data_IF_081662784464
#
_entry.id   IF_081662784464
#
_cell.length_a   1.000
_cell.length_b   1.000
_cell.length_c   1.000
_cell.angle_alpha   90.00
_cell.angle_beta   90.00
_cell.angle_gamma   90.00
#
_symmetry.space_group_name_H-M   'P 1'
#
loop_
_entity.id
_entity.type
_entity.pdbx_description
1 polymer ?
#
# COMPACT_ATOMS: atom_id res chain seq x y z
N UNK A 1 1.68 -3.62 15.86
CA UNK A 1 1.82 -3.14 14.69
C UNK A 1 0.75 -4.46 14.05
N UNK A 2 -0.30 -3.68 13.42
CA UNK A 2 -1.68 -4.24 12.77
C UNK A 2 -1.47 -4.69 11.15
N UNK A 3 -2.09 -5.38 10.92
CA UNK A 3 -2.59 -5.87 9.41
C UNK A 3 -3.43 -6.04 9.19
N UNK A 4 -4.29 -5.05 8.16
CA UNK A 4 -5.95 -5.14 7.82
C UNK A 4 -6.34 -5.32 6.70
N UNK A 5 -5.46 -5.41 5.63
CA UNK A 5 -5.70 -5.82 4.11
C UNK A 5 -4.66 -6.72 3.11
N UNK A 6 -4.98 -7.24 2.47
CA UNK A 6 -4.21 -7.29 1.43
C UNK A 6 -3.04 -6.70 0.24
N UNK A 7 -3.87 -5.26 0.43
CA UNK A 7 -3.41 -4.40 -0.78
C UNK A 7 -1.99 -3.79 0.21
N UNK A 8 -0.94 -2.95 -0.72
CA UNK A 8 0.32 -2.65 -0.55
C UNK A 8 0.61 -1.75 1.17
N UNK A 9 -1.11 -0.60 1.21
CA UNK A 9 -1.51 0.12 2.65
C UNK A 9 -2.19 -0.53 3.30
N UNK A 10 -2.05 -1.82 3.36
CA UNK A 10 -3.45 -2.54 4.08
C UNK A 10 -2.09 -3.05 5.35
N UNK A 11 -1.29 -1.89 6.11
CA UNK A 11 -0.68 -2.45 7.32
C UNK A 11 0.57 -1.33 7.63
N UNK A 12 0.21 -1.13 9.44
CA UNK A 12 1.25 -0.18 9.87
C UNK A 12 2.17 0.19 9.20
N UNK A 13 3.27 -0.50 8.83
CA UNK A 13 5.05 -0.41 8.10
C UNK A 13 4.58 0.22 7.28
N UNK A 14 3.38 -0.07 6.09
CA UNK A 14 3.69 0.40 4.82
C UNK A 14 3.03 2.03 5.20
N UNK A 15 2.19 2.27 6.21
CA UNK A 15 1.38 3.38 6.58
C UNK A 15 2.74 4.56 6.97
N UNK A 16 3.65 4.15 8.10
CA UNK A 16 4.89 4.67 8.39
C UNK A 16 5.78 4.80 7.18
N UNK A 17 6.07 4.07 6.48
CA UNK A 17 7.00 4.43 5.13
C UNK A 17 6.18 5.21 4.59
N UNK A 18 5.19 5.43 4.24
CA UNK A 18 4.15 6.55 3.42
C UNK A 18 4.37 8.20 3.73
N UNK A 19 4.07 7.97 5.35
CA UNK A 19 4.51 9.23 6.21
C UNK A 19 5.77 9.92 5.69
N UNK A 20 6.99 9.08 5.87
CA UNK A 20 8.27 9.49 5.89
C UNK A 20 8.25 9.56 4.57
N UNK A 21 7.64 9.11 3.66
CA UNK A 21 7.99 9.70 2.09
C UNK A 21 7.36 10.60 1.55
N UNK A 22 5.64 11.15 2.24
CA UNK A 22 5.05 12.05 2.42
C UNK A 22 5.64 13.58 2.94
N UNK A 23 6.43 13.32 4.06
CA UNK A 23 7.07 14.32 4.34
C UNK A 23 8.40 14.68 3.53
N UNK A 24 9.35 13.93 3.39
CA UNK A 24 10.30 14.05 2.28
C UNK A 24 9.87 14.56 1.12
N UNK A 25 9.09 14.38 0.31
CA UNK A 25 8.61 15.00 -0.85
C UNK A 25 7.79 16.44 -0.52
N UNK A 26 7.42 16.80 0.39
CA UNK A 26 6.30 17.35 1.12
C UNK A 26 7.46 18.38 1.01
N UNK A 27 8.20 18.41 1.98
CA UNK A 27 8.90 19.42 2.50
C UNK A 27 8.99 20.56 3.13
N UNK A 28 8.00 19.93 4.41
CA UNK A 28 7.59 21.12 5.02
C UNK A 28 5.91 21.62 5.04
N UNK A 29 5.16 21.66 3.54
CA UNK A 29 4.36 22.00 3.41
C UNK A 29 3.20 21.30 3.67
N UNK A 30 2.92 21.44 4.82
CA UNK A 30 1.49 20.39 5.44
C UNK A 30 0.03 20.81 4.42
N UNK A 31 0.10 21.26 3.59
CA UNK A 31 -1.12 20.61 2.23
C UNK A 31 -0.91 19.47 1.95
N UNK A 32 0.88 19.52 1.33
CA UNK A 32 1.17 18.57 0.10
C UNK A 32 1.37 16.90 0.83
N UNK A 33 1.51 17.12 2.04
CA UNK A 33 1.53 16.04 3.10
C UNK A 33 -0.14 15.81 3.38
N UNK A 34 -0.80 16.62 3.46
CA UNK A 34 -2.10 16.46 3.91
C UNK A 34 -2.66 15.40 2.63
N UNK A 35 -2.66 16.24 1.67
CA UNK A 35 -3.05 15.48 0.53
C UNK A 35 -2.28 13.92 0.05
N UNK A 36 -1.20 13.77 0.54
CA UNK A 36 -0.76 12.62 0.04
C UNK A 36 -1.11 11.70 0.91
N UNK A 37 -1.03 12.18 2.25
CA UNK A 37 -1.95 11.11 3.01
C UNK A 37 -3.01 10.76 3.27
N UNK A 38 -3.78 11.55 2.58
CA UNK A 38 -5.43 11.30 2.40
C UNK A 38 -5.68 10.13 1.26
N UNK A 39 -4.49 9.77 0.34
CA UNK A 39 -4.52 8.88 -0.56
C UNK A 39 -3.84 7.87 -0.01
N UNK A 40 -3.42 7.24 0.75
CA UNK A 40 -2.79 6.54 1.52
C UNK A 40 -3.58 5.92 2.91
N UNK A 41 -4.26 6.23 3.31
CA UNK A 41 -4.92 6.26 4.42
C UNK A 41 -6.29 5.60 3.85
N UNK A 42 -7.09 6.08 3.15
CA UNK A 42 -8.28 5.81 2.76
C UNK A 42 -8.73 4.28 2.73
N UNK A 43 -7.66 3.47 2.47
CA UNK A 43 -8.11 2.20 2.84
C UNK A 43 -7.89 1.91 4.47
N UNK A 44 -7.50 2.30 5.45
CA UNK A 44 -7.51 2.43 6.92
C UNK A 44 -8.75 1.70 7.88
N UNK A 45 -8.97 0.83 8.19
CA UNK A 45 -9.65 0.72 9.27
C UNK A 45 -10.40 1.87 10.14
N UNK A 46 -11.45 2.15 10.33
CA UNK A 46 -11.98 3.83 11.34
C UNK A 46 -11.07 3.31 12.58
N UNK A 47 -10.58 2.13 13.61
CA UNK A 47 -10.44 1.87 14.53
C UNK A 47 -8.38 2.37 14.85
N UNK A 48 -8.19 2.29 12.98
CA UNK A 48 -6.65 2.56 13.26
C UNK A 48 -6.25 3.84 12.65
N UNK A 49 -7.29 4.62 12.69
CA UNK A 49 -7.55 6.05 11.94
C UNK A 49 -6.80 6.81 13.51
N UNK A 50 -7.63 6.52 14.41
CA UNK A 50 -7.24 7.17 15.74
C UNK A 50 -5.35 7.30 16.56
N UNK A 51 -4.64 6.33 15.40
CA UNK A 51 -2.84 6.65 15.56
C UNK A 51 -2.70 7.27 14.38
N UNK A 52 -3.41 7.95 13.86
CA UNK A 52 -2.89 8.53 12.59
C UNK A 52 -3.77 9.85 12.52
N UNK A 53 -4.15 10.27 13.61
CA UNK A 53 -5.43 11.34 14.03
C UNK A 53 -4.41 12.61 13.30
N UNK A 54 -3.22 12.71 13.61
CA UNK A 54 -3.02 14.13 12.96
C UNK A 54 -2.97 14.44 11.42
N UNK A 55 -2.19 13.42 10.66
CA UNK A 55 -2.50 13.11 9.29
C UNK A 55 -3.64 13.13 8.84
N UNK A 56 -5.02 12.21 9.57
CA UNK A 56 -5.89 12.54 9.13
C UNK A 56 -6.86 13.95 9.27
N UNK A 57 -6.67 14.36 9.99
CA UNK A 57 -7.40 15.68 10.43
C UNK A 57 -6.87 16.86 9.45
N UNK A 58 -5.58 16.37 9.13
CA UNK A 58 -5.22 17.38 8.19
C UNK A 58 -5.76 17.09 6.68
N UNK A 59 -5.39 15.27 6.28
CA UNK A 59 -6.76 15.34 5.10
C UNK A 59 -7.99 15.38 4.98
N UNK A 60 -8.50 15.61 6.07
CA UNK A 60 -10.04 15.99 6.32
C UNK A 60 -10.40 17.70 5.82
N UNK A 61 -9.23 18.27 6.10
CA UNK A 61 -9.51 19.68 5.86
C UNK A 61 -9.24 20.10 4.46
N UNK A 62 -9.42 19.19 3.56
CA UNK A 62 -8.86 19.56 2.49
C UNK A 62 -9.66 18.76 1.54
N UNK A 63 -11.11 19.46 1.66
CA UNK A 63 -12.04 18.97 0.56
C UNK A 63 -11.32 18.40 -0.78
N UNK A 64 -12.26 17.53 -0.91
CA UNK A 64 -12.22 16.54 -2.48
C UNK A 64 -12.72 17.84 -3.35
N UNK A 65 -12.31 17.55 -4.58
CA UNK A 65 -12.55 18.73 -5.72
C UNK A 65 -11.59 19.32 -6.82
N UNK A 66 -11.28 20.22 -7.00
CA UNK A 66 -10.67 20.78 -8.30
C UNK A 66 -9.14 20.96 -7.49
N UNK A 67 -9.00 20.85 -6.56
CA UNK A 67 -8.32 21.44 -5.64
C UNK A 67 -6.56 20.15 -5.57
N UNK A 68 -7.80 18.91 -5.59
CA UNK A 68 -6.71 17.98 -5.51
C UNK A 68 -6.38 17.45 -7.10
N UNK A 69 -7.12 17.46 -7.90
CA UNK A 69 -6.30 17.89 -9.65
C UNK A 69 -4.95 18.64 -9.87
N UNK A 70 -4.90 19.98 -9.35
CA UNK A 70 -4.13 20.73 -9.00
C UNK A 70 -3.45 20.26 -7.53
N UNK A 71 -2.96 19.65 -7.06
CA UNK A 71 -2.58 19.28 -6.10
C UNK A 71 -1.60 18.41 -6.62
N UNK A 72 -2.08 17.32 -7.08
CA UNK A 72 -1.43 16.34 -8.03
C UNK A 72 -0.52 16.40 -9.06
N UNK A 73 -0.70 17.65 -9.56
CA UNK A 73 0.15 18.19 -10.67
C UNK A 73 1.40 18.95 -10.03
N UNK A 74 0.97 19.47 -9.12
CA UNK A 74 2.11 20.19 -8.33
C UNK A 74 3.24 19.01 -8.08
N UNK A 75 2.37 18.13 -6.81
CA UNK A 75 3.39 17.34 -6.54
C UNK A 75 4.16 16.08 -7.76
N UNK A 76 3.30 16.02 -8.62
CA UNK A 76 3.94 15.20 -10.00
C UNK A 76 5.06 15.88 -10.54
N UNK A 77 4.69 17.57 -11.05
CA UNK A 77 5.93 18.11 -10.96
C UNK A 77 7.48 18.14 -10.18
N UNK A 78 7.01 18.27 -8.87
CA UNK A 78 7.73 18.30 -7.83
C UNK A 78 8.98 17.53 -8.14
N UNK A 79 8.21 16.49 -8.34
CA UNK A 79 8.69 14.85 -8.43
C UNK A 79 9.57 14.52 -9.62
N UNK A 80 9.02 15.16 -10.78
CA UNK A 80 9.63 14.79 -12.29
C UNK A 80 10.85 16.09 -12.41
N UNK A 81 10.84 16.98 -11.37
CA UNK A 81 12.08 17.79 -11.89
C UNK A 81 13.16 17.79 -10.95
N UNK A 82 13.30 16.53 -10.57
CA UNK A 82 14.48 15.84 -9.89
C UNK A 82 14.30 15.12 -8.59
N UNK A 83 13.27 15.83 -7.89
CA UNK A 83 13.09 14.99 -6.44
C UNK A 83 12.80 13.57 -6.46
N UNK A 84 11.99 13.72 -7.52
CA UNK A 84 12.02 12.08 -7.37
C UNK A 84 13.09 11.11 -7.48
N UNK A 85 14.46 11.43 -8.36
CA UNK A 85 15.67 10.97 -8.28
C UNK A 85 16.35 10.99 -7.33
N UNK A 86 16.23 12.13 -6.73
CA UNK A 86 17.07 12.53 -5.34
C UNK A 86 16.41 10.97 -4.30
N UNK A 87 15.11 11.45 -4.10
CA UNK A 87 14.93 10.60 -2.97
C UNK A 87 14.74 9.12 -3.33
N UNK A 88 14.91 8.74 -4.76
CA UNK A 88 15.03 7.30 -4.89
C UNK A 88 16.41 6.95 -4.86
N UNK A 89 17.51 7.47 -5.20
CA UNK A 89 18.43 7.20 -4.91
C UNK A 89 19.02 7.38 -3.58
N UNK A 90 18.53 8.40 -2.18
CA UNK A 90 18.62 8.40 -1.26
C UNK A 90 18.16 7.33 -0.52
N UNK A 91 16.88 6.53 -1.10
CA UNK A 91 16.60 5.01 -0.08
C UNK A 91 16.74 4.01 -0.81
N UNK A 92 17.34 4.34 -2.02
CA UNK A 92 18.32 2.82 -2.43
C UNK A 92 19.21 2.56 -1.49
N UNK A 93 20.19 3.56 -1.58
CA UNK A 93 21.74 4.22 -0.58
C UNK A 93 21.41 3.92 0.56
N UNK A 94 19.87 3.83 1.18
CA UNK A 94 19.71 2.90 2.88
C UNK A 94 19.74 1.19 2.92
N UNK A 95 19.22 0.57 1.61
CA UNK A 95 19.19 -0.33 1.56
C UNK A 95 20.31 -1.57 1.69
N UNK A 96 21.73 -0.22 1.72
CA UNK A 96 23.05 -1.22 1.97
C UNK A 96 23.39 -1.37 3.08
N UNK A 97 22.79 -0.46 4.06
CA UNK A 97 23.10 -0.21 5.55
C UNK A 97 22.64 -0.08 7.07
N UNK A 98 21.27 -1.23 6.30
CA UNK A 98 20.61 -1.63 7.29
C UNK A 98 20.88 -2.88 8.51
N UNK A 99 20.94 -2.71 9.47
CA UNK A 99 21.66 -3.95 10.40
C UNK A 99 19.96 -4.84 10.50
N UNK A 100 20.07 -6.00 10.96
CA UNK A 100 19.19 -7.18 11.07
C UNK A 100 18.04 -6.65 10.27
N UNK A 101 17.18 -5.58 10.39
CA UNK A 101 15.75 -5.76 9.99
C UNK A 101 15.81 -4.85 8.16
N UNK A 102 17.00 -5.62 7.49
CA UNK A 102 16.96 -4.70 6.13
C UNK A 102 15.60 -4.75 5.26
N UNK A 103 14.66 -5.56 5.48
CA UNK A 103 13.46 -5.65 5.08
C UNK A 103 12.67 -4.15 5.21
N UNK A 104 13.37 -3.96 5.98
CA UNK A 104 12.57 -2.30 6.38
C UNK A 104 12.74 -1.22 4.91
N UNK A 105 14.16 -1.38 4.77
CA UNK A 105 14.89 -0.24 4.12
C UNK A 105 14.39 -0.95 2.72
N UNK A 106 14.38 -1.55 2.23
CA UNK A 106 13.62 -2.43 0.87
C UNK A 106 12.42 -2.04 0.77
N UNK A 107 11.69 -2.41 1.59
CA UNK A 107 10.39 -2.19 1.98
C UNK A 107 9.63 -0.11 1.73
N UNK A 108 10.94 0.31 2.14
CA UNK A 108 10.81 1.78 1.91
C UNK A 108 10.90 2.26 0.16
N UNK A 109 11.59 1.73 -0.31
CA UNK A 109 11.75 1.82 -1.77
C UNK A 109 10.23 1.87 -2.54
N UNK A 110 10.08 0.50 -2.08
CA UNK A 110 8.73 0.15 -2.67
C UNK A 110 7.66 1.12 -2.25
N UNK A 111 7.51 1.76 -1.64
CA UNK A 111 6.27 1.97 -0.89
C UNK A 111 6.98 3.97 -1.63
N UNK A 112 8.05 4.16 -2.17
CA UNK A 112 8.36 5.31 -2.53
C UNK A 112 8.05 5.07 -4.02
N UNK A 113 8.15 4.22 -4.62
CA UNK A 113 7.84 3.96 -5.84
C UNK A 113 6.20 3.41 -6.11
N UNK A 114 5.73 2.79 -5.43
CA UNK A 114 4.12 3.08 -5.11
C UNK A 114 4.13 4.83 -5.08
N UNK A 115 4.51 5.76 -4.41
CA UNK A 115 4.01 6.89 -4.55
C UNK A 115 4.05 7.79 -5.55
N UNK A 116 5.21 7.27 -6.65
CA UNK A 116 5.71 7.87 -7.89
C UNK A 116 4.58 7.75 -8.56
N UNK A 117 4.35 5.91 -8.83
CA UNK A 117 3.25 5.79 -9.95
C UNK A 117 1.60 6.71 -9.59
N UNK A 118 1.80 6.44 -8.19
CA UNK A 118 0.34 6.79 -7.55
C UNK A 118 0.28 8.78 -8.07
N UNK A 119 1.20 9.47 -8.27
CA UNK A 119 1.47 10.71 -9.06
C UNK A 119 1.25 10.84 -10.30
N UNK A 120 2.08 9.36 -10.84
CA UNK A 120 2.20 9.46 -12.29
C UNK A 120 3.15 10.14 -12.96
N UNK A 121 4.18 10.51 -12.18
CA UNK A 121 5.66 10.88 -11.73
C UNK A 121 6.95 10.03 -12.63
N UNK A 122 7.66 10.38 -13.53
CA UNK A 122 8.69 9.87 -14.22
C UNK A 122 9.09 8.55 -13.42
N UNK A 123 9.94 7.76 -13.58
CA UNK A 123 10.61 6.54 -12.79
C UNK A 123 11.11 5.88 -14.15
N UNK A 124 12.72 6.30 -13.96
CA UNK A 124 13.77 5.51 -15.30
C UNK A 124 13.71 4.28 -15.05
N UNK A 125 13.81 3.47 -16.52
CA UNK A 125 14.14 1.99 -16.74
C UNK A 125 14.67 1.54 -15.90
N UNK A 126 15.91 2.23 -15.31
CA UNK A 126 17.08 1.36 -13.92
C UNK A 126 16.35 1.62 -13.38
N UNK A 127 15.29 2.15 -12.64
CA UNK A 127 14.74 2.22 -11.54
C UNK A 127 14.04 1.24 -11.35
N UNK A 128 13.45 1.14 -12.53
CA UNK A 128 12.08 0.40 -12.71
C UNK A 128 12.32 -1.33 -12.80
N UNK A 129 13.52 -1.49 -13.04
CA UNK A 129 14.57 -2.76 -13.22
C UNK A 129 15.08 -3.47 -11.49
N UNK A 130 15.39 -1.79 -11.03
CA UNK A 130 15.80 -2.35 -9.70
C UNK A 130 14.92 -2.47 -8.85
N UNK A 131 13.84 -2.17 -8.63
CA UNK A 131 12.30 -2.81 -8.60
C UNK A 131 11.78 -3.86 -8.78
N UNK A 132 12.18 -4.63 -9.97
CA UNK A 132 11.36 -5.90 -10.17
C UNK A 132 13.11 -6.74 -9.61
N UNK A 133 14.44 -6.26 -9.37
CA UNK A 133 15.37 -7.11 -8.75
C UNK A 133 15.35 -7.16 -7.03
N UNK A 134 14.36 -5.90 -6.77
CA UNK A 134 14.29 -6.11 -4.78
C UNK A 134 12.97 -6.58 -4.29
N UNK A 135 11.60 -7.00 -5.70
CA UNK A 135 10.57 -7.50 -5.12
C UNK A 135 10.83 -8.87 -4.48
N UNK A 136 11.36 -9.84 -5.35
CA UNK A 136 12.01 -11.27 -5.14
C UNK A 136 12.37 -11.25 -3.44
N UNK A 137 13.60 -10.22 -3.12
CA UNK A 137 14.22 -10.09 -2.15
C UNK A 137 13.65 -9.80 -0.61
N UNK A 138 12.43 -9.29 -0.57
CA UNK A 138 11.28 -9.38 0.30
C UNK A 138 10.51 -9.98 0.47
N UNK A 139 10.29 -10.76 2.05
CA UNK A 139 9.37 -11.11 2.86
C UNK A 139 7.70 -11.31 2.00
N UNK A 140 7.55 -12.43 1.47
CA UNK A 140 6.06 -12.60 1.40
C UNK A 140 5.37 -13.73 1.44
N UNK A 141 4.20 -12.96 2.26
CA UNK A 141 2.80 -14.13 2.84
C UNK A 141 1.82 -13.94 1.68
N UNK A 142 2.00 -15.58 1.45
CA UNK A 142 0.36 -15.53 0.84
C UNK A 142 -0.77 -16.03 1.43
N UNK A 143 -0.65 -16.02 3.19
CA UNK A 143 -1.85 -16.28 4.39
C UNK A 143 -1.43 -15.35 4.79
N UNK A 144 -2.94 -15.36 5.35
CA UNK A 144 -3.14 -14.77 6.85
C UNK A 144 -2.35 -15.59 8.00
N UNK A 145 -1.45 -14.36 8.24
CA UNK A 145 -0.87 -14.78 9.14
C UNK A 145 -0.89 -13.72 10.51
N UNK A 146 -0.96 -14.53 11.70
CA UNK A 146 -1.22 -13.66 13.07
C UNK A 146 -0.12 -12.37 12.77
N UNK A 147 -0.24 -11.52 13.68
CA UNK A 147 0.19 -10.42 13.39
C UNK A 147 1.57 -10.12 13.79
N UNK A 148 2.16 -10.96 14.15
CA UNK A 148 3.43 -10.74 15.10
C UNK A 148 4.37 -11.38 13.86
N UNK A 149 5.21 -10.24 13.31
CA UNK A 149 6.31 -10.82 12.46
C UNK A 149 5.90 -10.48 10.94
N UNK A 150 4.92 -10.51 10.51
CA UNK A 150 4.14 -9.79 9.37
C UNK A 150 4.69 -8.71 8.75
N UNK A 151 6.03 -8.66 8.44
CA UNK A 151 6.43 -7.08 8.11
C UNK A 151 6.33 -7.79 5.87
N UNK A 152 6.75 -6.83 5.52
CA UNK A 152 6.65 -6.81 3.82
C UNK A 152 5.66 -7.39 3.30
N UNK A 153 5.60 -7.71 2.09
CA UNK A 153 4.18 -7.97 1.57
C UNK A 153 3.38 -9.18 1.56
N UNK A 154 1.91 -8.72 1.40
CA UNK A 154 0.75 -9.81 1.06
C UNK A 154 1.16 -10.14 -0.18
N UNK A 155 0.69 -11.69 -1.01
CA UNK A 155 0.87 -12.10 -2.04
C UNK A 155 0.45 -11.25 -2.89
N UNK A 156 -1.12 -10.84 -2.44
CA UNK A 156 -2.20 -9.96 -3.41
C UNK A 156 -1.44 -8.95 -3.63
N UNK A 157 -1.04 -8.08 -2.45
CA UNK A 157 0.04 -6.77 -3.15
C UNK A 157 1.16 -6.96 -3.46
N UNK A 158 2.02 -8.10 -3.33
CA UNK A 158 3.34 -8.19 -4.25
C UNK A 158 2.76 -8.18 -5.45
N UNK A 159 1.68 -8.94 -5.95
CA UNK A 159 1.32 -9.34 -7.43
C UNK A 159 0.37 -7.90 -8.27
N UNK A 160 0.36 -7.14 -7.41
CA UNK A 160 -0.42 -5.65 -7.31
C UNK A 160 0.77 -4.47 -7.55
N UNK A 161 1.95 -4.78 -7.31
CA UNK A 161 2.74 -4.05 -7.25
C UNK A 161 3.84 -4.29 -8.88
N UNK A 162 4.08 -5.63 -8.81
CA UNK A 162 4.50 -6.00 -10.08
C UNK A 162 3.72 -5.75 -11.20
N UNK A 163 2.72 -5.84 -11.31
CA UNK A 163 1.43 -5.96 -12.33
C UNK A 163 1.59 -4.32 -13.01
N UNK A 164 1.74 -3.17 -11.68
CA UNK A 164 2.06 -1.95 -11.46
C UNK A 164 2.90 -1.65 -12.84
N UNK A 165 4.48 -2.26 -12.27
CA UNK A 165 5.26 -2.48 -12.69
C UNK A 165 5.30 -2.69 -14.37
N UNK A 166 4.40 -3.44 -14.40
CA UNK A 166 4.29 -3.82 -15.96
C UNK A 166 3.39 -2.89 -16.82
N UNK A 167 2.49 -2.64 -15.90
CA UNK A 167 1.96 -1.15 -16.80
C UNK A 167 2.15 0.13 -16.37
N UNK A 168 3.10 0.52 -15.95
CA UNK A 168 3.23 1.96 -15.47
C UNK A 168 3.48 2.50 -16.95
N UNK A 169 2.51 3.92 -17.07
CA UNK A 169 2.87 5.24 -18.02
C UNK A 169 2.96 6.24 -17.01
N UNK A 170 4.14 6.97 -17.23
CA UNK A 170 4.27 8.25 -17.18
C UNK A 170 3.44 9.11 -17.19
N UNK A 171 2.76 10.30 -16.81
CA UNK A 171 1.32 10.94 -16.24
C UNK A 171 0.54 9.78 -16.06
N UNK A 172 0.27 8.99 -16.11
CA UNK A 172 -0.75 7.99 -15.80
C UNK A 172 -1.00 7.59 -14.33
N UNK A 173 -1.73 7.95 -13.61
CA UNK A 173 -1.75 7.83 -12.08
C UNK A 173 -2.20 6.46 -11.75
N UNK A 174 -1.46 5.70 -10.70
CA UNK A 174 -1.72 3.92 -10.66
C UNK A 174 -2.20 4.20 -9.19
N UNK A 175 -3.49 3.68 -8.72
CA UNK A 175 -4.32 3.60 -7.32
C UNK A 175 -3.59 1.81 -6.71
N UNK A 176 -2.82 2.62 -5.36
CA UNK A 176 -2.84 0.73 -4.92
C UNK A 176 -3.86 0.52 -3.79
N UNK A 177 -4.83 1.53 -3.80
CA UNK A 177 -6.20 1.12 -2.71
C UNK A 177 -7.39 0.71 -3.21
N UNK A 178 -7.37 0.63 -4.55
CA UNK A 178 -8.45 0.24 -5.74
C UNK A 178 -8.35 -1.38 -5.45
N UNK A 179 -9.49 -2.31 -5.80
CA UNK A 179 -9.38 -3.48 -6.29
C UNK A 179 -8.66 -3.90 -7.14
N UNK A 180 -7.40 -4.83 -6.75
CA UNK A 180 -6.38 -5.68 -8.10
C UNK A 180 -7.16 -7.65 -8.08
N UNK A 181 -6.87 -7.97 -9.37
CA UNK A 181 -6.23 -9.59 -9.19
C UNK A 181 -5.79 -9.87 -8.67
N UNK A 182 -6.20 -11.21 -7.20
CA UNK A 182 -5.14 -11.46 -6.57
C UNK A 182 -4.66 -12.56 -6.85
N UNK A 183 -4.58 -12.93 -8.04
CA UNK A 183 -3.63 -14.08 -9.13
C UNK A 183 -2.55 -13.32 -9.84
N UNK A 184 -3.20 -12.17 -10.55
CA UNK A 184 -2.09 -11.61 -11.57
C UNK A 184 -2.19 -10.31 -11.36
N UNK A 185 -2.38 -9.99 -10.11
CA UNK A 185 -2.15 -8.49 -9.47
C UNK A 185 -2.78 -7.11 -10.48
N UNK A 186 -3.42 -7.32 -11.89
CA UNK A 186 -3.69 -6.42 -12.38
C UNK A 186 -5.37 -5.67 -12.21
N UNK A 187 -5.20 -4.54 -12.18
CA UNK A 187 -6.59 -4.12 -11.76
C UNK A 187 -7.52 -3.63 -13.02
N UNK A 188 -8.77 -2.86 -12.91
CA UNK A 188 -9.55 -2.96 -13.94
C UNK A 188 -9.04 -2.04 -15.02
N UNK A 189 -8.35 -1.30 -15.12
CA UNK A 189 -7.90 -0.57 -15.85
C UNK A 189 -6.78 -1.46 -17.11
N UNK A 190 -6.34 -2.23 -16.23
CA UNK A 190 -5.25 -3.18 -17.08
C UNK A 190 -6.28 -4.04 -17.80
N UNK A 191 -7.09 -4.81 -17.19
CA UNK A 191 -7.99 -5.99 -18.05
C UNK A 191 -9.24 -5.64 -19.05
N UNK A 192 -9.62 -4.42 -19.15
CA UNK A 192 -10.80 -3.72 -19.62
C UNK A 192 -10.44 -3.99 -21.46
N UNK A 193 -8.85 -3.92 -21.56
CA UNK A 193 -8.85 -4.07 -23.40
C UNK A 193 -8.96 -5.41 -23.61
N UNK A 194 -8.53 -6.14 -22.62
CA UNK A 194 -8.96 -7.39 -23.01
C UNK A 194 -10.55 -8.09 -22.80
N UNK A 195 -11.80 -6.86 -22.58
CA UNK A 195 -12.99 -7.73 -22.49
C UNK A 195 -12.89 -7.82 -20.88
N UNK A 196 -12.21 -7.92 -19.78
CA UNK A 196 -12.86 -8.61 -18.81
C UNK A 196 -12.76 -7.36 -17.41
N UNK A 197 -13.14 -8.13 -16.49
CA UNK A 197 -13.72 -7.38 -15.21
C UNK A 197 -13.34 -7.62 -14.08
N UNK A 198 -12.83 -7.17 -12.61
CA UNK A 198 -12.85 -7.85 -11.88
C UNK A 198 -14.31 -8.36 -10.70
N UNK A 199 -14.26 -9.67 -11.16
CA UNK A 199 -14.82 -10.52 -9.88
C UNK A 199 -14.75 -10.82 -8.42
N UNK A 200 -15.60 -10.37 -7.53
CA UNK A 200 -15.80 -10.96 -6.22
C UNK A 200 -15.63 -12.31 -5.96
N UNK A 201 -15.01 -13.32 -5.23
CA UNK A 201 -15.09 -14.47 -5.15
C UNK A 201 -16.56 -14.30 -4.14
N UNK A 202 -17.39 -15.52 -4.62
CA UNK A 202 -18.51 -15.43 -4.41
C UNK A 202 -18.88 -16.18 -2.63
N UNK A 203 -17.64 -16.72 -2.37
CA UNK A 203 -17.26 -17.10 -0.68
C UNK A 203 -16.98 -16.44 0.19
N UNK A 204 -16.15 -15.18 -0.14
CA UNK A 204 -15.92 -13.87 0.58
C UNK A 204 -17.06 -13.40 1.10
N UNK A 205 -17.12 -13.14 2.31
CA UNK A 205 -18.59 -12.33 3.09
C UNK A 205 -17.92 -11.05 3.25
N UNK A 206 -16.95 -11.01 3.96
CA UNK A 206 -16.32 -9.52 4.60
C UNK A 206 -15.40 -8.86 3.31
N UNK A 207 -16.14 -7.58 3.14
CA UNK A 207 -15.96 -6.91 1.70
C UNK A 207 -14.28 -6.17 1.87
N UNK A 208 -13.75 -6.22 2.93
CA UNK A 208 -12.47 -5.71 3.52
C UNK A 208 -11.09 -6.92 3.05
N UNK A 209 -11.85 -8.28 3.35
CA UNK A 209 -10.95 -9.11 2.60
C UNK A 209 -11.54 -9.95 1.98
N UNK A 210 -12.35 -9.39 1.26
CA UNK A 210 -12.99 -10.32 -0.21
C UNK A 210 -11.71 -10.15 -1.57
N UNK A 211 -11.72 -11.51 -2.20
CA UNK A 211 -10.47 -11.87 -3.00
C UNK A 211 -11.75 -11.49 -4.37
N UNK A 212 -10.33 -10.91 -4.89
CA UNK A 212 -10.87 -10.60 -6.47
C UNK A 212 -10.34 -10.87 -8.00
N UNK A 213 -11.07 -11.51 -8.62
CA UNK A 213 -9.93 -12.11 -9.37
C UNK A 213 -10.63 -11.73 -11.37
N UNK A 214 -9.66 -11.81 -12.14
CA UNK A 214 -10.21 -11.32 -13.57
C UNK A 214 -10.28 -12.93 -14.59
N UNK A 215 -10.77 -13.64 -13.80
CA UNK A 215 -11.02 -14.96 -14.30
C UNK A 215 -10.70 -16.55 -13.52
N UNK A 216 -11.35 -17.36 -14.24
CA UNK A 216 -11.58 -18.71 -13.27
C UNK A 216 -10.31 -18.83 -12.96
N UNK A 217 -8.91 -18.83 -13.59
CA UNK A 217 -7.66 -19.38 -14.27
C UNK A 217 -7.22 -18.80 -12.77
N UNK A 218 -6.94 -17.81 -12.92
CA UNK A 218 -6.55 -16.72 -11.58
C UNK A 218 -7.64 -16.95 -10.05
N UNK A 219 -8.18 -17.37 -9.80
CA UNK A 219 -8.94 -17.91 -8.93
C UNK A 219 -8.92 -19.54 -8.98
N UNK A 220 -8.50 -20.31 -9.51
CA UNK A 220 -8.36 -21.64 -9.66
C UNK A 220 -6.83 -21.56 -9.07
N UNK A 221 -5.65 -20.88 -9.40
CA UNK A 221 -4.44 -20.87 -9.29
C UNK A 221 -4.39 -20.53 -8.43
N UNK A 222 -4.65 -19.66 -7.26
CA UNK A 222 -4.34 -18.94 -6.39
C UNK A 222 -5.60 -19.80 -5.06
N UNK A 223 -6.33 -20.87 -5.40
CA UNK A 223 -7.16 -21.50 -4.85
C UNK A 223 -6.65 -22.11 -3.10
N UNK A 224 -5.45 -22.57 -3.70
CA UNK A 224 -5.03 -23.62 -2.60
C UNK A 224 -4.17 -22.97 -1.25
N UNK A 225 -4.13 -21.33 -1.52
CA UNK A 225 -3.70 -20.32 -0.60
C UNK A 225 -5.10 -19.61 -0.31
N UNK A 226 -5.94 -19.40 -1.05
CA UNK A 226 -7.41 -18.54 -0.35
C UNK A 226 -8.91 -19.33 0.00
N UNK A 227 -8.42 -21.07 0.06
CA UNK A 227 -9.55 -21.77 0.37
C UNK A 227 -9.64 -21.46 1.85
N UNK A 228 -8.01 -21.20 2.61
CA UNK A 228 -8.07 -21.10 3.88
C UNK A 228 -9.27 -20.01 4.55
N UNK A 229 -8.72 -19.32 3.78
CA UNK A 229 -9.11 -17.77 4.47
C UNK A 229 -10.66 -17.18 3.75
N UNK A 230 -10.80 -18.13 3.12
CA UNK A 230 -12.29 -18.07 1.70
C UNK A 230 -13.94 -17.84 2.84
N UNK A 231 -13.96 -16.39 2.96
CA UNK A 231 -15.38 -16.60 4.22
C UNK A 231 -14.83 -16.31 5.65
N UNK A 232 -13.59 -16.69 6.25
CA UNK A 232 -13.18 -16.45 7.36
C UNK A 232 -13.85 -15.58 7.84
N UNK A 233 -14.20 -14.72 9.42
CA UNK A 233 -14.07 -13.37 9.67
C UNK A 233 -12.64 -12.66 9.34
N UNK A 234 -12.72 -11.92 9.41
CA UNK A 234 -11.03 -10.91 9.70
C UNK A 234 -10.81 -11.15 10.90
N UNK A 235 -10.01 -11.93 11.49
CA UNK A 235 -9.06 -12.91 12.70
C UNK A 235 -9.27 -11.44 13.51
N UNK A 236 -10.02 -11.70 14.79
CA UNK A 236 -9.40 -10.50 15.98
C UNK A 236 -8.55 -10.28 16.14
N UNK A 237 -7.84 -8.85 15.34
CA UNK A 237 -7.04 -8.41 15.45
C UNK A 237 -6.24 -7.97 16.50
N UNK A 238 -5.45 -8.55 17.40
CA UNK A 238 -5.05 -7.89 18.47
C UNK A 238 -3.78 -6.80 18.22
N UNK A 239 -4.41 -5.94 18.38
CA UNK A 239 -3.37 -4.23 18.34
C UNK A 239 -2.79 -4.41 19.60
N UNK A 240 -1.36 -4.44 19.47
CA UNK A 240 -0.73 -4.01 20.39
C UNK A 240 -0.17 -2.70 20.24
N UNK A 241 -0.41 -1.95 21.43
CA UNK A 241 -0.24 -0.25 21.25
C UNK A 241 1.29 -0.09 22.42
N UNK A 242 2.13 0.63 21.48
CA UNK A 242 2.93 1.34 22.55
C UNK A 242 2.70 3.06 22.53
N UNK A 243 2.24 3.17 24.30
CA UNK A 243 1.57 4.64 24.61
C UNK A 243 3.31 5.28 24.12
N UNK A 244 3.14 6.41 23.17
CA UNK A 244 4.17 7.39 23.28
C UNK A 244 4.11 7.93 24.75
N UNK A 245 4.83 8.20 25.66
CA UNK A 245 4.45 9.30 26.78
C UNK A 245 4.61 8.17 28.14
N UNK A 246 4.07 7.09 28.49
CA UNK A 246 4.28 5.85 29.57
C UNK A 246 4.42 5.02 29.03
N UNK A 247 5.25 3.86 29.96
CA UNK A 247 5.88 2.64 29.79
C UNK A 247 4.70 1.70 30.25
N UNK A 248 3.49 1.87 29.38
CA UNK A 248 2.17 1.07 29.31
C UNK A 248 2.25 0.31 27.99
N UNK A 249 1.75 -0.65 28.13
CA UNK A 249 1.06 -1.26 27.12
C UNK A 249 -0.31 -1.76 26.89
N UNK A 250 -1.22 -1.14 26.06
CA UNK A 250 -2.44 -1.56 25.88
C UNK A 250 -2.52 -2.18 24.90
N UNK A 251 -3.45 -3.72 25.06
CA UNK A 251 -4.26 -4.74 24.67
C UNK A 251 -5.19 -3.92 24.02
N UNK A 252 -6.02 -3.74 22.67
CA UNK A 252 -7.14 -3.64 22.48
C UNK A 252 -7.52 -5.06 20.92
N UNK A 253 -8.18 -6.02 21.75
CA UNK A 253 -9.29 -6.43 20.96
C UNK A 253 -10.13 -6.54 20.27
N UNK A 254 -9.93 -6.28 18.74
CA UNK A 254 -10.69 -5.63 18.15
C UNK A 254 -11.78 -6.85 17.45
N UNK A 255 -12.93 -6.59 17.80
CA UNK A 255 -13.84 -7.69 17.54
C UNK A 255 -14.25 -7.01 16.26
N UNK A 256 -14.50 -7.86 15.26
CA UNK A 256 -14.60 -6.99 13.72
C UNK A 256 -16.30 -7.55 13.21
N UNK A 257 -17.22 -7.64 14.01
CA UNK A 257 -18.41 -8.22 14.33
C UNK A 257 -19.38 -7.05 14.56
N UNK A 258 -18.64 -5.58 14.81
CA UNK A 258 -19.90 -4.43 14.80
C UNK A 258 -18.78 -3.05 14.11
N UNK A 259 -19.20 -3.08 13.19
CA UNK A 259 -18.62 -1.62 12.18
C UNK A 259 -19.32 -1.98 11.07
#
# INVERSE_FOLDING_TARGET
MGRWGHCLFGHDDAIGHAIKVSKDVAQGDDRQFAHMMSRVIVGCPPGVFGFYVEEYSLAEKIGPGEMEASMDQLIRHKLDSGLGDELFEKYRAAEQHGFDFDDMSKYLVIIFAAVLMGYGAKIKESQIQHLRDLVPKLQCNEGVVPPFGDSGFRGPGKRQFLAALDHYQAGKRRSFTQPSCHGCGKVNGDIKAEGKTLMKCGGCKNERATAWFCDKDCQKGLWKHHKHNCGAPLGRGIALFRSFGKNSFGVIAYDGANV
#
